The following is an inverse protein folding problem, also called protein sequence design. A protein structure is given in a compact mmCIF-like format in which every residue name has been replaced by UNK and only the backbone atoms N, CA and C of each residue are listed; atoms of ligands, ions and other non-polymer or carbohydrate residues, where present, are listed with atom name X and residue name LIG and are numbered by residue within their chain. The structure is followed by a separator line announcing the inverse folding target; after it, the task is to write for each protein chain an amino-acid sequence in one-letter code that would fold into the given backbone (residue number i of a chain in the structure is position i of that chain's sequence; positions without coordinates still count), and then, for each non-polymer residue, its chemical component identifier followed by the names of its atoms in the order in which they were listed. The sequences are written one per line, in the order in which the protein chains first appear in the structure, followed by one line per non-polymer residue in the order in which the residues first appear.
data_IF_068004172286
#
_entry.id   IF_068004172286
#
_cell.length_a   1.000
_cell.length_b   1.000
_cell.length_c   1.000
_cell.angle_alpha   90.00
_cell.angle_beta   90.00
_cell.angle_gamma   90.00
#
_symmetry.space_group_name_H-M   'P 1'
#
loop_
_entity.id
_entity.type
_entity.pdbx_description
1 polymer ?
#
# COMPACT_ATOMS: atom_id res chain seq x y z
N UNK A 1 34.88 -7.99 4.70
CA UNK A 1 33.37 -7.86 4.05
C UNK A 1 32.72 -9.18 3.68
N UNK A 2 31.40 -8.93 4.40
CA UNK A 2 30.95 -10.51 3.78
C UNK A 2 29.78 -10.13 2.80
N UNK A 3 29.96 -11.02 2.09
CA UNK A 3 29.24 -11.22 0.50
C UNK A 3 27.91 -10.49 0.15
N UNK A 4 26.98 -10.34 1.50
CA UNK A 4 25.83 -9.81 1.83
C UNK A 4 26.29 -7.91 1.94
N UNK A 5 27.52 -7.75 2.41
CA UNK A 5 27.65 -6.63 2.80
C UNK A 5 27.78 -6.07 0.82
N UNK A 6 28.85 -6.55 0.70
CA UNK A 6 29.18 -5.82 -1.30
C UNK A 6 27.77 -6.28 -1.77
N UNK A 7 27.02 -7.11 -1.80
CA UNK A 7 26.19 -6.82 -2.56
C UNK A 7 24.93 -5.68 -2.16
N UNK A 8 24.63 -5.67 -1.25
CA UNK A 8 23.89 -3.97 -0.53
C UNK A 8 24.58 -3.06 -0.82
N UNK A 9 26.01 -2.77 -0.92
CA UNK A 9 26.63 -1.48 -1.32
C UNK A 9 26.39 -1.30 -2.95
N UNK A 10 26.71 -2.51 -4.14
CA UNK A 10 26.30 -2.60 -4.90
C UNK A 10 24.94 -2.51 -5.16
N UNK A 11 23.86 -2.85 -4.79
CA UNK A 11 22.35 -2.18 -5.13
C UNK A 11 22.03 -0.92 -4.78
N UNK A 12 23.03 -0.37 -3.86
CA UNK A 12 22.86 0.87 -3.98
C UNK A 12 23.66 2.20 -4.85
N UNK A 13 24.23 1.77 -5.25
CA UNK A 13 25.29 2.54 -6.44
C UNK A 13 24.72 1.88 -7.85
N UNK A 14 23.88 1.09 -7.61
CA UNK A 14 22.86 0.63 -9.23
C UNK A 14 21.98 1.34 -9.03
N UNK A 15 21.34 1.87 -7.82
CA UNK A 15 20.15 2.55 -7.53
C UNK A 15 20.36 4.10 -7.70
N UNK A 16 21.42 4.34 -7.32
CA UNK A 16 21.82 5.90 -7.63
C UNK A 16 22.38 6.28 -9.44
N UNK A 17 23.12 5.42 -9.27
CA UNK A 17 23.12 5.08 -11.17
C UNK A 17 22.14 5.18 -12.07
N UNK A 18 20.74 4.58 -11.57
CA UNK A 18 19.30 4.42 -12.51
C UNK A 18 18.61 5.71 -12.04
N UNK A 19 19.05 6.05 -10.90
CA UNK A 19 18.42 7.39 -9.99
C UNK A 19 19.11 8.30 -9.72
N UNK A 20 19.68 9.12 -10.65
CA UNK A 20 20.73 9.96 -10.35
C UNK A 20 20.14 10.73 -9.08
N UNK A 21 18.74 11.39 -9.77
CA UNK A 21 18.24 12.86 -8.84
C UNK A 21 17.15 12.11 -7.64
N UNK A 22 17.22 11.32 -7.06
CA UNK A 22 16.72 10.74 -6.31
C UNK A 22 17.02 11.58 -4.25
N UNK A 23 16.36 12.14 -4.29
CA UNK A 23 16.64 13.04 -2.90
C UNK A 23 17.82 12.07 -1.93
N UNK A 24 17.25 10.87 -1.60
CA UNK A 24 17.78 9.89 -1.14
C UNK A 24 17.71 8.66 -1.38
N UNK A 25 19.11 7.56 -0.79
CA UNK A 25 18.98 6.62 -0.75
C UNK A 25 17.79 5.42 -0.28
N UNK A 26 16.85 6.66 0.58
CA UNK A 26 15.42 5.72 1.21
C UNK A 26 14.33 5.93 0.38
N UNK A 27 14.59 7.19 -0.91
CA UNK A 27 13.49 7.14 -1.21
C UNK A 27 13.18 5.95 -1.93
N UNK A 28 11.65 6.40 -2.39
CA UNK A 28 10.25 6.05 -3.11
C UNK A 28 9.46 6.92 -3.95
N UNK A 29 9.53 6.62 -4.90
CA UNK A 29 8.37 7.70 -5.68
C UNK A 29 7.18 7.26 -5.97
N UNK A 30 6.94 6.32 -5.39
CA UNK A 30 4.96 5.75 -5.31
C UNK A 30 4.27 6.72 -4.28
N UNK A 31 5.46 6.98 -3.07
CA UNK A 31 4.12 7.96 -2.57
C UNK A 31 3.50 9.51 -3.07
N UNK A 32 4.56 9.51 -4.00
CA UNK A 32 4.05 11.02 -5.37
C UNK A 32 3.28 10.63 -6.43
N UNK A 33 3.12 9.52 -6.76
CA UNK A 33 2.45 9.26 -7.96
C UNK A 33 1.41 7.78 -7.89
N UNK A 34 1.13 7.23 -6.64
CA UNK A 34 0.39 6.11 -6.04
C UNK A 34 -0.60 6.05 -5.32
N UNK A 35 -1.45 5.56 -5.60
CA UNK A 35 -2.77 5.30 -4.28
C UNK A 35 -2.68 3.56 -4.49
N UNK A 36 -3.05 3.25 -3.58
CA UNK A 36 -3.63 1.50 -3.82
C UNK A 36 -4.66 1.46 -3.06
N UNK A 37 -5.90 0.45 -3.28
CA UNK A 37 -6.58 0.05 -2.46
C UNK A 37 -6.94 -1.38 -1.88
N UNK A 38 -7.44 -1.48 -0.97
CA UNK A 38 -7.54 -2.67 -0.28
C UNK A 38 -9.51 -3.26 -0.79
N UNK A 39 -9.73 -4.73 -0.80
CA UNK A 39 -11.07 -4.94 -0.80
C UNK A 39 -12.10 -4.69 -0.29
N UNK A 40 -11.73 -4.38 0.74
CA UNK A 40 -12.92 -3.50 1.96
C UNK A 40 -12.51 -1.91 1.68
N UNK A 41 -11.64 -1.58 0.90
CA UNK A 41 -12.14 0.00 0.74
C UNK A 41 -11.47 0.83 1.92
N UNK A 42 -10.24 0.17 2.46
CA UNK A 42 -8.64 0.70 2.72
C UNK A 42 -8.05 1.18 1.63
N UNK A 43 -7.91 2.65 2.35
CA UNK A 43 -6.17 2.71 1.19
C UNK A 43 -4.97 2.68 2.22
N UNK A 44 -3.82 2.57 0.82
CA UNK A 44 -2.54 1.89 1.31
C UNK A 44 -1.33 3.25 0.53
N UNK A 45 -0.36 3.26 1.22
CA UNK A 45 0.56 3.45 0.63
C UNK A 45 0.98 3.21 -0.71
N UNK A 46 1.28 2.16 -0.85
CA UNK A 46 1.31 1.30 -1.99
C UNK A 46 0.96 -0.25 -1.77
N UNK A 47 0.87 -1.06 -3.00
CA UNK A 47 0.49 -2.02 -2.73
C UNK A 47 1.62 -3.46 -2.00
N UNK A 48 2.65 -2.83 -1.87
CA UNK A 48 3.37 -3.71 -1.04
C UNK A 48 3.63 -2.79 0.32
N UNK A 49 3.36 -2.06 0.51
CA UNK A 49 3.68 -1.21 1.94
C UNK A 49 2.86 -2.38 2.99
N UNK A 50 4.03 -2.30 4.18
CA UNK A 50 3.47 -3.62 5.18
C UNK A 50 2.03 -3.59 5.57
N UNK A 51 1.32 -4.13 5.18
CA UNK A 51 -0.06 -4.68 5.37
C UNK A 51 -0.39 -6.07 5.25
N UNK A 52 0.35 -6.81 5.42
CA UNK A 52 0.26 -8.65 5.12
C UNK A 52 -0.80 -8.86 6.62
N UNK A 53 -1.87 -9.12 6.12
CA UNK A 53 -2.96 -9.93 7.07
C UNK A 53 -2.13 -10.86 8.02
N UNK A 54 -1.03 -11.02 7.85
CA UNK A 54 -0.84 -12.23 8.10
C UNK A 54 0.60 -12.26 8.90
N UNK A 55 0.94 -11.25 9.96
CA UNK A 55 2.36 -10.70 10.60
C UNK A 55 2.09 -9.53 11.28
N UNK A 56 1.93 -8.16 9.95
CA UNK A 56 2.18 -7.07 10.08
C UNK A 56 0.78 -6.65 11.37
N UNK A 57 -0.16 -7.08 11.55
CA UNK A 57 -1.19 -6.69 12.52
C UNK A 57 -0.83 -7.30 14.16
N UNK A 58 0.70 -8.01 14.42
CA UNK A 58 0.33 -7.33 15.47
C UNK A 58 2.05 -6.72 16.13
N UNK A 59 2.07 -5.94 15.86
CA UNK A 59 3.14 -5.16 15.61
C UNK A 59 2.46 -4.21 16.24
N UNK A 60 2.01 -4.11 17.11
CA UNK A 60 1.43 -3.39 18.44
C UNK A 60 2.48 -2.37 19.13
N UNK A 61 3.71 -2.13 18.68
CA UNK A 61 4.95 -1.25 18.39
C UNK A 61 4.35 -0.23 17.75
N UNK A 62 4.10 -0.60 16.23
CA UNK A 62 3.48 0.62 15.21
C UNK A 62 1.61 0.61 14.80
N UNK A 63 0.89 0.30 15.93
CA UNK A 63 -0.35 0.93 16.29
C UNK A 63 -1.42 0.05 14.81
N UNK A 64 -0.86 -1.61 14.70
CA UNK A 64 -1.52 -2.39 14.03
C UNK A 64 -1.14 -1.82 12.05
N UNK A 65 -2.31 -2.77 11.34
CA UNK A 65 -1.94 -2.42 10.06
C UNK A 65 -0.84 -0.73 9.43
N UNK A 66 0.10 -1.23 9.86
CA UNK A 66 1.41 0.03 9.34
C UNK A 66 1.42 -0.32 7.58
N UNK A 67 1.27 0.55 6.97
CA UNK A 67 0.93 0.76 5.44
C UNK A 67 -1.00 0.86 4.75
N UNK A 68 -1.42 0.67 6.11
CA UNK A 68 -2.80 1.54 5.37
C UNK A 68 -2.77 2.49 6.03
N UNK A 69 -3.11 3.61 5.32
CA UNK A 69 -3.78 5.13 5.62
C UNK A 69 -4.32 5.25 6.63
N UNK A 70 -3.76 6.26 7.71
CA UNK A 70 -4.94 6.67 8.92
C UNK A 70 -5.13 8.20 9.26
N UNK A 71 -6.38 8.35 9.10
CA UNK A 71 -7.30 9.61 10.08
C UNK A 71 -6.52 10.43 11.00
N UNK A 72 -6.81 11.50 11.30
CA UNK A 72 -6.62 12.31 12.47
C UNK A 72 -6.93 11.30 13.82
N UNK A 73 -7.89 10.54 13.78
CA UNK A 73 -8.40 9.71 14.44
C UNK A 73 -7.30 8.74 14.94
N UNK A 74 -6.73 8.36 13.96
CA UNK A 74 -5.80 7.25 14.26
C UNK A 74 -6.39 5.84 13.56
N UNK A 75 -7.74 5.76 12.86
CA UNK A 75 -8.28 5.08 12.39
C UNK A 75 -8.12 4.85 10.92
N UNK A 76 -8.09 3.43 10.06
CA UNK A 76 -7.72 3.29 8.95
C UNK A 76 -8.72 4.39 7.73
N UNK A 77 -7.93 4.75 7.22
CA UNK A 77 -8.71 5.98 5.98
C UNK A 77 -9.44 4.55 4.95
N UNK A 78 -10.51 4.28 4.93
CA UNK A 78 -11.02 3.61 4.18
C UNK A 78 -12.61 4.38 3.32
N UNK A 79 -12.80 3.67 2.22
CA UNK A 79 -13.42 4.36 0.86
C UNK A 79 -14.91 4.04 1.07
N UNK A 80 -15.25 3.53 2.46
CA UNK A 80 -16.68 3.16 2.68
C UNK A 80 -17.46 4.67 3.43
N UNK A 81 -16.29 6.01 3.82
CA UNK A 81 -16.66 6.66 4.51
C UNK A 81 -15.72 8.38 4.36
N UNK A 82 -14.90 7.56 3.35
CA UNK A 82 -13.81 8.77 2.73
C UNK A 82 -13.61 8.65 1.21
N UNK A 83 -13.38 10.14 1.11
CA UNK A 83 -12.98 9.84 -0.91
C UNK A 83 -11.82 9.39 -1.16
N UNK A 84 -11.57 9.92 -2.49
CA UNK A 84 -10.10 9.16 -2.86
C UNK A 84 -8.87 10.35 -2.79
N UNK A 85 -9.70 11.63 -2.80
CA UNK A 85 -8.59 12.82 -2.87
C UNK A 85 -8.32 13.27 -1.48
N UNK A 86 -8.81 12.71 0.03
CA UNK A 86 -8.66 13.47 1.14
C UNK A 86 -7.71 12.16 1.31
N UNK A 87 -7.45 10.88 0.84
CA UNK A 87 -6.29 10.14 0.84
C UNK A 87 -5.07 10.58 0.28
N UNK A 88 -5.02 10.91 -0.78
CA UNK A 88 -3.97 11.92 -1.41
C UNK A 88 -3.00 12.61 -1.19
N UNK A 89 -3.51 13.43 0.06
CA UNK A 89 -2.82 14.18 1.14
C UNK A 89 -3.09 14.16 2.01
N UNK A 90 -3.06 12.60 2.67
CA UNK A 90 -3.90 12.68 3.86
C UNK A 90 -2.22 12.47 4.99
N UNK A 91 -2.50 13.23 6.31
CA UNK A 91 -1.60 13.23 6.95
C UNK A 91 -0.25 12.16 7.24
N UNK A 92 -0.92 11.14 7.25
CA UNK A 92 0.09 9.57 6.95
C UNK A 92 0.69 9.54 5.56
N UNK A 93 0.00 9.66 4.32
CA UNK A 93 0.59 9.90 3.43
C UNK A 93 1.58 10.87 3.47
N UNK A 94 1.78 11.98 3.71
CA UNK A 94 2.59 13.41 3.68
C UNK A 94 3.80 12.94 5.04
N UNK A 95 3.13 12.83 6.08
CA UNK A 95 4.25 12.15 7.07
C UNK A 95 5.07 11.03 6.61
N UNK A 96 5.09 10.14 5.34
CA UNK A 96 5.62 9.13 4.52
C UNK A 96 6.52 10.12 3.25
N UNK A 97 5.88 10.86 3.02
CA UNK A 97 6.66 11.84 1.71
C UNK A 97 8.13 12.68 2.59
N UNK A 98 7.79 13.06 4.14
CA UNK A 98 8.62 13.78 4.30
C UNK A 98 9.69 12.85 5.25
N UNK A 99 9.19 11.86 5.62
CA UNK A 99 10.72 10.92 5.97
C UNK A 99 11.56 10.54 5.11
N UNK A 100 11.03 10.38 3.90
CA UNK A 100 11.49 10.08 2.51
C UNK A 100 12.64 11.07 2.15
N UNK A 101 12.21 12.16 1.94
CA UNK A 101 12.63 13.40 1.85
C UNK A 101 13.99 13.87 3.02
N UNK A 102 13.63 13.62 4.33
CA UNK A 102 14.91 13.55 4.69
C UNK A 102 15.98 12.57 5.17
N UNK A 103 15.48 11.20 4.09
CA UNK A 103 16.22 10.23 4.55
C UNK A 103 15.65 9.16 5.59
N UNK A 104 14.83 9.07 6.26
CA UNK A 104 14.30 8.11 6.54
C UNK A 104 13.57 6.92 5.67
N UNK A 105 13.29 6.08 6.56
CA UNK A 105 12.63 4.43 6.39
C UNK A 105 11.25 4.94 7.28
N UNK A 106 10.59 5.01 6.49
CA UNK A 106 9.47 5.08 7.01
C UNK A 106 8.71 3.54 7.25
N UNK A 107 7.98 2.91 8.48
CA UNK A 107 7.70 2.08 9.13
C UNK A 107 6.72 1.45 8.11
N UNK A 108 5.89 2.08 7.17
CA UNK A 108 4.73 1.20 6.08
C UNK A 108 5.88 1.08 5.28
N UNK A 109 7.23 1.11 4.89
CA UNK A 109 7.84 0.30 3.86
C UNK A 109 8.89 -0.38 4.30
N UNK A 110 8.53 -0.65 5.40
CA UNK A 110 10.06 -1.56 5.75
C UNK A 110 10.08 -2.90 5.30
N UNK A 111 9.20 -3.74 4.62
CA UNK A 111 9.07 -4.27 3.98
C UNK A 111 10.71 -4.28 2.63
N UNK A 112 10.50 -3.46 2.14
CA UNK A 112 11.67 -3.43 0.90
C UNK A 112 12.78 -2.64 1.55
N UNK A 113 12.96 -2.24 2.90
CA UNK A 113 14.18 -1.98 3.76
C UNK A 113 14.76 -3.21 3.82
N UNK A 114 13.71 -4.22 4.48
CA UNK A 114 14.28 -5.73 4.86
C UNK A 114 15.07 -6.21 3.48
N UNK A 115 14.20 -6.27 2.98
CA UNK A 115 14.68 -7.11 1.45
C UNK A 115 16.08 -6.37 0.98
N UNK A 116 16.25 -5.27 1.05
CA UNK A 116 17.18 -4.14 0.73
C UNK A 116 18.76 -4.71 1.80
N UNK A 117 18.50 -4.74 2.69
CA UNK A 117 19.29 -5.12 3.88
C UNK A 117 19.52 -6.74 4.13
N UNK A 118 18.38 -7.59 3.63
CA UNK A 118 18.97 -8.68 3.37
C UNK A 118 19.74 -9.19 1.74
N UNK A 119 20.07 -7.71 1.23
CA UNK A 119 20.62 -7.86 0.17
C UNK A 119 20.03 -8.41 -1.02
N UNK A 120 19.01 -8.21 -1.27
CA UNK A 120 17.77 -8.13 -2.45
C UNK A 120 17.65 -6.66 -3.24
N UNK A 121 17.15 -6.67 -4.11
CA UNK A 121 16.64 -5.67 -5.12
C UNK A 121 15.34 -5.44 -4.64
N UNK A 122 14.59 -4.56 -4.14
CA UNK A 122 13.31 -4.27 -3.57
C UNK A 122 12.03 -3.99 -4.94
N UNK A 123 10.82 -4.10 -4.62
CA UNK A 123 9.81 -3.39 -5.62
C UNK A 123 10.00 -1.75 -5.39
N UNK A 124 10.90 -1.29 -4.61
CA UNK A 124 11.24 0.58 -4.38
C UNK A 124 12.21 0.79 -5.14
N UNK A 125 12.87 -0.09 -5.49
CA UNK A 125 14.26 0.24 -6.86
C UNK A 125 13.59 0.12 -7.98
N UNK A 126 12.75 -0.92 -8.44
CA UNK A 126 12.23 -0.88 -9.90
C UNK A 126 10.90 0.10 -9.44
N UNK A 127 10.25 0.14 -8.30
CA UNK A 127 9.54 1.17 -9.34
C UNK A 127 10.04 2.48 -9.39
N UNK A 128 10.63 3.01 -8.67
CA UNK A 128 11.53 4.29 -8.54
C UNK A 128 11.97 4.54 -9.78
N UNK A 129 12.66 3.52 -10.48
CA UNK A 129 13.26 3.55 -11.80
C UNK A 129 12.43 3.87 -13.00
N UNK A 130 11.23 2.70 -12.59
CA UNK A 130 10.45 2.77 -13.97
C UNK A 130 9.68 3.77 -13.89
N UNK A 131 8.77 4.63 -12.86
CA UNK A 131 8.42 5.95 -12.68
C UNK A 131 8.95 7.51 -12.86
N UNK A 132 10.64 7.61 -12.64
CA UNK A 132 11.56 8.00 -13.08
C UNK A 132 11.32 8.45 -14.08
N UNK A 133 11.38 7.68 -14.96
CA UNK A 133 11.44 7.63 -16.45
C UNK A 133 10.15 8.17 -17.02
N UNK A 134 8.88 8.05 -16.38
CA UNK A 134 7.49 8.46 -16.70
C UNK A 134 6.83 9.85 -16.40
N UNK A 135 7.60 10.30 -15.53
CA UNK A 135 7.33 11.78 -14.97
C UNK A 135 8.27 12.34 -14.28
N UNK A 136 8.29 13.66 -14.55
CA UNK A 136 9.55 14.64 -13.81
C UNK A 136 9.36 14.68 -12.63
N UNK A 137 10.42 14.01 -11.91
CA UNK A 137 10.81 13.75 -10.40
C UNK A 137 11.29 15.09 -10.25
N UNK A 138 11.76 15.55 -10.50
CA UNK A 138 12.56 16.88 -10.02
C UNK A 138 11.54 17.88 -9.71
N UNK A 139 10.42 18.40 -10.84
CA UNK A 139 9.41 18.99 -10.62
C UNK A 139 8.33 18.88 -9.32
N UNK A 140 8.00 17.16 -9.40
CA UNK A 140 7.58 16.31 -8.69
C UNK A 140 7.81 17.31 -6.83
N UNK A 141 9.45 16.44 -7.11
CA UNK A 141 9.78 16.89 -5.78
C UNK A 141 9.60 18.27 -5.39
N UNK A 142 10.04 19.01 -6.38
CA UNK A 142 10.23 20.88 -6.42
C UNK A 142 8.52 21.08 -5.53
N UNK A 143 7.50 20.59 -6.15
CA UNK A 143 5.83 21.02 -5.85
C UNK A 143 5.77 20.19 -4.44
N UNK A 144 6.72 19.32 -3.71
CA UNK A 144 6.32 19.22 -2.27
C UNK A 144 6.22 20.20 -1.70
N UNK A 145 5.67 20.65 -0.74
CA UNK A 145 5.09 21.41 0.62
C UNK A 145 6.27 20.76 1.54
N UNK A 146 6.98 21.63 2.54
CA UNK A 146 7.46 21.12 3.58
C UNK A 146 6.96 20.11 4.43
N UNK A 147 5.58 20.28 4.28
CA UNK A 147 4.33 19.16 5.23
C UNK A 147 4.39 17.87 4.27
N UNK A 148 4.76 17.88 3.24
CA UNK A 148 4.74 16.55 2.57
C UNK A 148 3.72 16.33 1.45
N UNK A 149 2.46 17.75 1.31
CA UNK A 149 1.74 17.89 0.62
C UNK A 149 2.04 18.20 -0.97
N UNK A 150 1.36 17.52 -1.66
CA UNK A 150 1.58 17.09 -3.49
C UNK A 150 0.50 17.98 -4.29
N UNK A 151 0.22 18.67 -5.66
CA UNK A 151 -1.19 18.77 -6.33
C UNK A 151 -1.51 17.52 -6.43
N UNK A 152 -2.82 17.66 -6.85
CA UNK A 152 -3.77 15.88 -6.78
C UNK A 152 -3.79 15.78 -7.97
N UNK A 153 -2.60 15.08 -8.55
CA UNK A 153 -2.13 14.24 -9.88
C UNK A 153 -2.31 12.94 -9.68
N UNK A 154 -2.78 12.13 -9.38
CA UNK A 154 -2.38 10.29 -9.31
C UNK A 154 -1.93 9.77 -11.02
N UNK A 155 -1.27 9.73 -11.09
CA UNK A 155 -0.50 9.17 -12.07
C UNK A 155 -0.47 7.14 -11.87
N UNK A 156 -1.33 7.01 -10.94
CA UNK A 156 -0.93 5.36 -10.55
C UNK A 156 -2.30 4.81 -10.17
N UNK A 157 -3.02 4.13 -10.18
CA UNK A 157 -4.04 3.96 -9.10
C UNK A 157 -4.35 2.29 -8.98
N UNK A 158 -3.99 1.37 -8.27
CA UNK A 158 -4.22 0.34 -7.91
C UNK A 158 -5.33 0.02 -6.93
N UNK A 159 -6.12 -0.62 -7.67
CA UNK A 159 -7.89 -0.64 -7.73
C UNK A 159 -7.98 -2.18 -7.15
N UNK A 160 -8.98 -1.69 -5.86
CA UNK A 160 -9.62 -3.49 -5.87
C UNK A 160 -10.90 -3.36 -5.50
N UNK A 161 -11.88 -3.54 -5.73
CA UNK A 161 -13.51 -3.56 -6.16
C UNK A 161 -14.17 -4.32 -5.51
N UNK A 162 -13.65 -4.72 -3.74
CA UNK A 162 -14.34 -5.91 -3.69
C UNK A 162 -13.75 -6.84 -3.19
N UNK A 163 -14.53 -8.42 -2.91
CA UNK A 163 -13.79 -9.59 -3.04
C UNK A 163 -14.54 -10.74 -3.70
N UNK A 164 -15.43 -10.26 -4.09
CA UNK A 164 -16.38 -11.17 -4.98
C UNK A 164 -16.07 -11.62 -6.32
N UNK A 165 -15.47 -12.82 -6.10
CA UNK A 165 -14.69 -13.71 -7.30
C UNK A 165 -15.28 -14.86 -7.69
N UNK A 166 -15.06 -15.41 -8.55
CA UNK A 166 -15.33 -17.06 -8.93
C UNK A 166 -13.74 -18.47 -8.74
N UNK A 167 -13.36 -17.50 -8.55
CA UNK A 167 -11.90 -18.49 -8.42
C UNK A 167 -11.73 -18.72 -6.66
N UNK A 168 -10.80 -20.02 -6.39
CA UNK A 168 -10.26 -19.77 -5.08
C UNK A 168 -8.61 -20.52 -5.19
N UNK A 169 -7.98 -19.23 -5.93
CA UNK A 169 -6.75 -19.34 -5.57
C UNK A 169 -5.83 -19.54 -4.48
N UNK A 170 -4.75 -20.20 -4.19
CA UNK A 170 -4.18 -21.16 -3.33
C UNK A 170 -3.78 -19.58 -2.76
N UNK A 171 -3.36 -18.80 -3.03
CA UNK A 171 -2.67 -17.67 -2.91
C UNK A 171 -3.69 -16.27 -1.76
N UNK A 172 -4.74 -16.72 -2.28
CA UNK A 172 -6.23 -15.79 -1.66
C UNK A 172 -5.92 -16.18 -0.51
N UNK A 173 -7.00 -15.29 0.01
CA UNK A 173 -7.74 -15.58 1.63
C UNK A 173 -9.39 -14.43 1.17
N UNK A 174 -10.26 -14.89 2.45
CA UNK A 174 -11.50 -14.44 1.98
C UNK A 174 -12.20 -12.69 2.14
N UNK A 175 -10.50 -12.20 2.70
CA UNK A 175 -10.36 -11.04 1.58
C UNK A 175 -10.40 -10.26 0.29
N UNK A 176 -9.59 -11.46 -0.37
CA UNK A 176 -9.58 -11.33 -1.51
C UNK A 176 -10.05 -12.16 -2.61
N UNK A 177 -11.21 -13.10 -2.11
CA UNK A 177 -11.93 -14.04 -3.01
C UNK A 177 -13.20 -14.63 -2.34
N UNK A 178 -14.39 -13.90 -2.21
CA UNK A 178 -15.52 -14.54 -1.76
C UNK A 178 -15.86 -16.36 -1.62
N UNK A 179 -15.33 -17.16 -2.73
CA UNK A 179 -15.04 -18.01 -2.68
C UNK A 179 -14.14 -18.90 -1.25
N UNK A 180 -13.70 -18.71 -1.32
CA UNK A 180 -12.87 -18.73 0.44
C UNK A 180 -13.84 -18.71 1.73
N UNK A 181 -14.77 -17.77 1.65
CA UNK A 181 -15.39 -17.83 2.62
C UNK A 181 -16.31 -18.72 3.50
N UNK A 182 -17.06 -19.81 2.55
CA UNK A 182 -17.72 -21.23 3.18
C UNK A 182 -16.63 -22.25 3.72
N UNK A 183 -15.48 -22.21 3.15
CA UNK A 183 -14.37 -22.82 3.40
C UNK A 183 -13.69 -22.66 4.75
N UNK A 184 -13.14 -20.99 5.07
CA UNK A 184 -12.62 -20.66 5.84
C UNK A 184 -13.29 -20.64 7.17
N UNK A 185 -14.69 -20.42 7.24
CA UNK A 185 -15.50 -20.01 8.12
C UNK A 185 -15.72 -21.43 8.89
N UNK A 186 -15.64 -22.88 8.25
CA UNK A 186 -15.14 -24.28 8.75
C UNK A 186 -13.87 -24.47 9.19
N UNK A 187 -12.46 -24.03 8.70
CA UNK A 187 -11.10 -23.69 8.92
C UNK A 187 -11.49 -23.55 10.13
N UNK A 188 -11.27 -22.26 9.99
CA UNK A 188 -10.78 -21.09 11.00
C UNK A 188 -11.35 -21.84 12.73
N UNK A 189 -12.11 -22.19 12.88
CA UNK A 189 -12.65 -23.42 14.32
C UNK A 189 -11.98 -24.31 14.66
N UNK A 190 -11.25 -24.73 13.84
CA UNK A 190 -10.45 -25.95 13.81
C UNK A 190 -8.47 -25.33 14.15
N UNK A 191 -8.77 -24.09 13.95
CA UNK A 191 -7.38 -23.92 14.43
C UNK A 191 -6.96 -24.03 15.88
N UNK A 192 -5.80 -24.67 15.85
CA UNK A 192 -5.50 -24.64 17.76
C UNK A 192 -4.51 -23.76 18.01
N UNK A 193 -3.53 -23.14 17.35
CA UNK A 193 -2.56 -22.72 17.74
C UNK A 193 -3.03 -20.82 17.66
N UNK A 194 -3.75 -20.38 18.99
CA UNK A 194 -4.23 -19.38 19.22
C UNK A 194 -3.57 -18.18 18.68
N UNK A 195 -2.75 -17.57 18.54
CA UNK A 195 -1.73 -16.91 17.36
C UNK A 195 -2.36 -16.67 16.13
N UNK A 196 -2.01 -17.86 15.88
CA UNK A 196 -2.62 -18.29 13.98
C UNK A 196 -4.09 -17.99 13.80
N UNK A 197 -4.60 -18.40 14.75
CA UNK A 197 -6.50 -18.17 14.94
C UNK A 197 -7.03 -17.08 15.14
N UNK A 198 -6.17 -15.65 15.90
CA UNK A 198 -6.08 -14.50 16.27
C UNK A 198 -5.75 -13.56 14.96
N UNK A 199 -4.46 -14.26 14.16
CA UNK A 199 -3.89 -13.64 12.96
C UNK A 199 -4.77 -13.94 11.66
N UNK A 200 -5.37 -14.75 11.32
CA UNK A 200 -6.67 -15.36 10.31
C UNK A 200 -8.08 -14.75 10.82
N UNK A 201 -8.02 -14.14 11.71
CA UNK A 201 -9.28 -13.52 12.34
C UNK A 201 -9.66 -12.52 11.29
N UNK A 202 -11.09 -13.10 10.47
CA UNK A 202 -11.57 -12.25 9.91
C UNK A 202 -12.92 -11.50 9.98
N UNK A 203 -13.23 -10.18 10.64
CA UNK A 203 -14.05 -9.37 10.93
C UNK A 203 -14.16 -9.85 12.56
N UNK A 204 -15.36 -8.48 13.26
CA UNK A 204 -15.46 -8.83 14.29
C UNK A 204 -16.02 -10.06 14.85
N UNK A 205 -15.38 -11.22 15.22
CA UNK A 205 -16.13 -12.37 15.71
C UNK A 205 -15.97 -13.22 14.51
N UNK A 206 -15.59 -13.43 13.38
CA UNK A 206 -15.01 -14.13 12.48
C UNK A 206 -16.76 -14.39 11.28
N UNK A 207 -17.11 -12.69 11.65
CA UNK A 207 -17.89 -12.63 10.69
C UNK A 207 -17.46 -11.37 9.60
N UNK A 208 -17.60 -11.79 8.48
CA UNK A 208 -17.27 -11.09 7.52
C UNK A 208 -18.45 -9.61 7.50
N UNK A 209 -17.82 -8.09 7.25
CA UNK A 209 -18.46 -7.53 7.07
C UNK A 209 -18.65 -7.23 5.62
N UNK A 210 -19.75 -8.11 4.85
CA UNK A 210 -19.73 -7.92 3.70
C UNK A 210 -20.18 -6.77 3.04
N UNK A 211 -20.89 -5.76 4.06
CA UNK A 211 -20.82 -4.24 3.29
C UNK A 211 -19.94 -3.35 2.94
N UNK A 212 -18.57 -3.34 4.16
CA UNK A 212 -17.14 -3.02 3.45
C UNK A 212 -17.14 -3.46 2.69
N UNK A 213 -17.02 -4.59 1.67
CA UNK A 213 -16.51 -5.39 0.51
C UNK A 213 -17.66 -4.36 -0.80
N UNK A 214 -18.06 -3.88 -0.75
CA UNK A 214 -19.49 -3.11 -1.59
C UNK A 214 -19.44 -1.49 -1.41
N UNK A 215 -17.97 -0.86 -1.12
CA UNK A 215 -18.09 0.09 -1.27
C UNK A 215 -17.48 1.18 -2.18
N UNK A 216 -17.17 0.56 -3.53
CA UNK A 216 -17.22 1.07 -4.89
C UNK A 216 -18.56 1.67 -5.41
N UNK A 217 -19.85 0.16 -4.47
CA UNK A 217 -21.03 0.46 -5.25
C UNK A 217 -22.08 1.95 -5.11
N UNK A 218 -21.55 2.30 -3.44
CA UNK A 218 -21.93 3.55 -2.74
C UNK A 218 -21.05 4.55 -2.64
N UNK A 219 -20.02 4.60 -2.72
CA UNK A 219 -19.26 5.85 -3.04
C UNK A 219 -19.27 6.86 -4.09
N UNK A 220 -20.04 7.82 -4.73
CA UNK A 220 -20.16 7.79 -5.67
C UNK A 220 -18.98 9.03 -5.85
N UNK A 221 -18.85 9.83 -5.20
CA UNK A 221 -17.88 10.77 -5.03
C UNK A 221 -16.20 10.56 -5.20
N UNK A 222 -16.35 8.90 -5.18
CA UNK A 222 -15.00 8.17 -5.51
C UNK A 222 -14.77 8.14 -7.01
N UNK A 223 -16.04 7.48 -7.87
CA UNK A 223 -16.28 7.91 -9.35
C UNK A 223 -15.98 8.89 -9.59
N UNK A 224 -16.17 9.93 -9.33
CA UNK A 224 -16.64 11.72 -9.57
C UNK A 224 -14.93 11.96 -9.50
N UNK A 225 -14.37 12.23 -8.58
CA UNK A 225 -12.75 12.22 -8.32
C UNK A 225 -11.87 11.05 -9.57
N UNK A 226 -12.42 9.54 -9.62
CA UNK A 226 -11.29 9.14 -10.31
C UNK A 226 -12.04 9.47 -11.48
N UNK A 227 -12.56 9.79 -12.21
CA UNK A 227 -12.86 10.85 -13.85
C UNK A 227 -11.94 11.40 -13.74
N UNK A 228 -12.29 12.83 -12.61
CA UNK A 228 -11.36 13.97 -12.69
C UNK A 228 -9.59 13.12 -12.79
N UNK A 229 -9.32 12.70 -12.32
CA UNK A 229 -7.78 11.98 -12.40
C UNK A 229 -7.64 11.52 -13.35
N UNK A 230 -8.50 11.34 -14.44
CA UNK A 230 -8.41 10.09 -15.27
C UNK A 230 -7.14 11.26 -16.64
N UNK A 231 -7.42 11.94 -16.74
CA UNK A 231 -6.52 12.86 -17.42
C UNK A 231 -5.62 12.46 -16.94
N UNK A 232 -4.82 12.62 -15.84
CA UNK A 232 -3.33 12.39 -15.29
C UNK A 232 -2.42 11.35 -14.96
N UNK A 233 -3.63 9.92 -15.00
CA UNK A 233 -3.32 8.83 -15.25
C UNK A 233 -2.95 8.00 -16.39
N UNK A 234 -1.65 7.99 -15.79
CA UNK A 234 -0.76 7.04 -17.13
C UNK A 234 -1.06 5.42 -17.01
N UNK A 235 -1.42 4.92 -15.33
CA UNK A 235 -1.63 3.37 -15.33
C UNK A 235 -2.53 3.09 -14.14
N UNK A 236 -3.70 2.45 -14.91
CA UNK A 236 -4.97 2.24 -13.63
C UNK A 236 -4.61 0.49 -14.07
N UNK A 237 -4.56 0.00 -12.74
CA UNK A 237 -4.42 -1.83 -12.68
C UNK A 237 -5.76 -1.85 -11.23
N UNK A 238 -5.81 -2.96 -12.00
CA UNK A 238 -7.40 -3.84 -11.22
C UNK A 238 -6.97 -4.90 -10.92
N UNK A 239 -6.60 -5.10 -9.59
CA UNK A 239 -6.82 -6.39 -9.21
C UNK A 239 -7.96 -7.00 -8.17
N UNK A 240 -7.54 -7.99 -8.07
CA UNK A 240 -8.94 -8.65 -7.16
C UNK A 240 -9.98 -9.03 -7.92
N UNK A 241 -11.04 -9.91 -7.27
CA UNK A 241 -11.97 -10.87 -7.93
C UNK A 241 -13.00 -9.91 -8.71
N UNK A 242 -13.99 -10.69 -10.10
CA UNK A 242 -15.36 -10.10 -10.34
C UNK A 242 -16.27 -10.10 -9.47
#
# INVERSE_FOLDING_TARGET
MSDKEDRIKSNIEEFRKRVPHAPSDTFCLLPWVHLSTRPNGHMRVCCTANASSVGATNDKKHGGEVGVLKNADGKPANLNHTDLMSSWNNDYMKNVRTQMLEGKKPPSCIKCYNEEDAGHMSKRFWETEYWSRRVDMEQIIDETSDEGEIPPKIRYLDLRLGSKCNLKCIMCSPHDSSMWVKDWLKLHPTIENESLKETMQWGNKGQIDGASYNWHKKNEAFWEQLYEQIPHMKQLYFAGGE
#
